data_IF_411940271346
#
_entry.id   IF_411940271346
#
_cell.length_a   1.000
_cell.length_b   1.000
_cell.length_c   1.000
_cell.angle_alpha   90.00
_cell.angle_beta   90.00
_cell.angle_gamma   90.00
#
_symmetry.space_group_name_H-M   'P 1'
#
loop_
_entity.id
_entity.type
_entity.pdbx_description
1 polymer ?
#
# COMPACT_ATOMS: atom_id res chain seq x y z
N UNK A 1 35.59 -35.94 60.04
CA UNK A 1 34.29 -35.23 60.29
C UNK A 1 34.26 -33.86 61.05
N UNK A 2 33.96 -32.86 60.22
CA UNK A 2 33.57 -32.68 58.77
C UNK A 2 34.78 -31.61 58.43
N UNK A 3 35.15 -31.66 57.19
CA UNK A 3 34.90 -30.72 55.68
C UNK A 3 34.71 -29.58 56.05
N UNK A 4 35.54 -28.41 55.62
CA UNK A 4 34.93 -27.52 54.56
C UNK A 4 36.27 -27.63 53.22
N UNK A 5 35.50 -26.93 51.86
CA UNK A 5 36.15 -27.43 50.79
C UNK A 5 37.31 -26.36 50.46
N UNK A 6 38.52 -26.25 49.84
CA UNK A 6 39.36 -25.83 49.14
C UNK A 6 38.88 -26.14 47.83
N UNK A 7 38.61 -24.57 47.81
CA UNK A 7 38.51 -24.41 46.41
C UNK A 7 39.98 -24.08 45.84
N UNK A 8 40.47 -24.57 44.78
CA UNK A 8 41.66 -24.86 43.98
C UNK A 8 41.06 -23.49 42.88
N UNK A 9 41.90 -22.77 42.40
CA UNK A 9 41.53 -22.24 41.18
C UNK A 9 42.94 -22.84 40.47
N UNK A 10 42.85 -23.80 39.60
CA UNK A 10 44.08 -23.59 38.65
C UNK A 10 44.08 -22.41 37.25
N UNK A 11 44.91 -21.58 37.03
CA UNK A 11 45.23 -20.97 35.84
C UNK A 11 45.08 -21.98 34.52
N UNK A 12 44.33 -21.29 33.50
CA UNK A 12 44.04 -22.04 32.31
C UNK A 12 43.67 -20.47 31.71
N UNK A 13 44.60 -19.82 31.26
CA UNK A 13 44.38 -18.82 29.82
C UNK A 13 43.99 -19.71 28.52
N UNK A 14 43.85 -18.82 27.24
CA UNK A 14 43.19 -19.47 26.53
C UNK A 14 42.22 -20.69 26.14
N UNK A 15 41.16 -20.43 25.94
CA UNK A 15 40.60 -20.59 24.72
C UNK A 15 38.97 -19.83 24.31
N UNK A 16 39.61 -18.69 23.85
CA UNK A 16 38.29 -18.30 22.92
C UNK A 16 37.47 -17.47 23.25
N UNK A 17 37.69 -15.99 23.05
CA UNK A 17 36.82 -15.07 22.62
C UNK A 17 36.05 -15.10 21.64
N UNK A 18 35.21 -16.19 21.72
CA UNK A 18 34.14 -16.69 20.63
C UNK A 18 33.53 -15.14 20.51
N UNK A 19 34.07 -13.81 20.22
CA UNK A 19 33.04 -12.92 19.24
C UNK A 19 31.88 -14.62 18.63
N UNK A 20 30.29 -14.20 19.50
CA UNK A 20 29.64 -14.49 18.43
C UNK A 20 29.57 -13.28 17.78
N UNK A 21 30.28 -12.96 16.31
CA UNK A 21 29.69 -11.78 15.14
C UNK A 21 28.60 -12.86 15.39
N UNK A 22 27.84 -11.70 14.90
CA UNK A 22 26.05 -12.10 14.40
C UNK A 22 26.34 -13.17 13.13
N UNK A 23 26.19 -14.21 12.96
CA UNK A 23 26.57 -14.79 11.94
C UNK A 23 25.89 -13.87 10.25
N UNK A 24 25.84 -13.36 9.87
CA UNK A 24 25.72 -12.46 8.85
C UNK A 24 24.60 -13.68 8.66
N UNK A 25 22.97 -13.26 8.97
CA UNK A 25 22.17 -13.67 8.40
C UNK A 25 21.91 -13.95 6.86
N UNK A 26 21.98 -15.24 6.06
CA UNK A 26 22.54 -15.14 4.88
C UNK A 26 21.32 -14.39 4.59
N UNK A 27 21.57 -13.25 3.03
CA UNK A 27 20.90 -12.64 2.72
C UNK A 27 19.39 -14.13 1.82
N UNK A 28 18.48 -13.77 2.33
CA UNK A 28 16.97 -14.98 1.78
C UNK A 28 16.54 -14.21 0.71
N UNK A 29 16.77 -14.14 -0.73
CA UNK A 29 15.53 -13.79 -1.62
C UNK A 29 14.56 -14.39 -2.12
N UNK A 30 13.97 -14.92 -1.80
CA UNK A 30 12.62 -16.51 -1.39
C UNK A 30 12.23 -15.82 -2.83
N UNK A 31 11.50 -15.07 -3.86
CA UNK A 31 11.41 -14.56 -4.84
C UNK A 31 11.91 -14.49 -5.71
N UNK A 32 13.37 -14.06 -5.32
CA UNK A 32 14.50 -14.55 -6.62
C UNK A 32 14.40 -13.02 -7.51
N UNK A 33 13.81 -11.94 -7.01
CA UNK A 33 13.30 -10.39 -7.52
C UNK A 33 15.28 -9.85 -7.24
N UNK A 34 15.62 -10.48 -6.67
CA UNK A 34 17.18 -10.02 -6.54
C UNK A 34 17.54 -8.55 -5.31
N UNK A 35 16.53 -8.90 -4.38
CA UNK A 35 16.09 -8.19 -3.16
C UNK A 35 16.03 -9.14 -1.84
N UNK A 36 16.76 -8.34 -0.96
CA UNK A 36 17.06 -9.10 0.25
C UNK A 36 15.93 -9.15 0.90
N UNK A 37 14.94 -10.38 1.15
CA UNK A 37 13.54 -10.35 2.28
C UNK A 37 13.68 -9.55 3.44
N UNK A 38 14.64 -9.19 3.81
CA UNK A 38 14.90 -8.66 5.52
C UNK A 38 15.27 -7.31 5.10
N UNK A 39 15.92 -7.37 3.84
CA UNK A 39 16.37 -5.43 3.70
C UNK A 39 14.80 -4.98 2.99
N UNK A 40 14.13 -5.58 2.62
CA UNK A 40 12.92 -5.18 1.52
C UNK A 40 12.05 -4.79 3.27
N UNK A 41 11.78 -5.44 4.32
CA UNK A 41 11.21 -5.21 5.26
C UNK A 41 11.56 -3.56 6.01
N UNK A 42 13.04 -3.96 6.14
CA UNK A 42 13.72 -2.67 6.49
C UNK A 42 13.42 -1.40 5.68
N UNK A 43 13.55 -1.52 4.51
CA UNK A 43 13.63 -0.32 3.71
C UNK A 43 12.09 -0.01 3.92
N UNK A 44 11.06 -0.92 3.59
CA UNK A 44 9.45 -0.48 3.72
C UNK A 44 9.49 0.22 5.30
N UNK A 45 9.95 -0.57 6.46
CA UNK A 45 9.55 0.10 7.45
C UNK A 45 10.60 1.77 7.69
N UNK A 46 11.69 1.73 6.57
CA UNK A 46 12.12 2.88 7.29
C UNK A 46 11.25 4.32 6.81
N UNK A 47 11.33 4.17 5.64
CA UNK A 47 10.65 5.07 4.57
C UNK A 47 8.93 4.91 4.03
N UNK A 48 8.36 4.51 5.09
CA UNK A 48 6.93 4.07 5.17
C UNK A 48 6.29 5.54 5.27
N UNK A 49 5.35 6.28 4.38
CA UNK A 49 4.84 7.35 4.47
C UNK A 49 3.85 7.78 5.85
N UNK A 50 3.91 9.10 6.15
CA UNK A 50 3.17 9.30 6.95
C UNK A 50 1.96 10.02 6.29
N UNK A 51 0.68 9.27 6.10
CA UNK A 51 -0.31 9.84 5.70
C UNK A 51 -1.36 10.92 6.62
N UNK A 52 -1.45 12.14 5.89
CA UNK A 52 -2.25 13.41 6.78
C UNK A 52 -3.82 12.80 6.26
N UNK A 53 -4.79 12.40 6.90
CA UNK A 53 -6.14 12.61 6.23
C UNK A 53 -6.77 14.37 6.80
N UNK A 54 -7.79 14.95 6.09
CA UNK A 54 -8.45 15.86 6.17
C UNK A 54 -9.17 15.73 7.78
N UNK A 55 -9.59 16.54 8.62
CA UNK A 55 -10.36 17.06 9.68
C UNK A 55 -11.60 15.92 9.77
N UNK A 56 -12.41 16.05 8.51
CA UNK A 56 -13.81 15.42 8.91
C UNK A 56 -13.59 14.48 7.65
N UNK A 57 -12.29 13.62 7.53
CA UNK A 57 -12.35 12.95 6.72
C UNK A 57 -13.93 11.34 6.80
N UNK A 58 -14.52 11.04 5.79
CA UNK A 58 -15.81 10.54 5.98
C UNK A 58 -15.41 8.80 5.79
N UNK A 59 -14.22 8.53 4.96
CA UNK A 59 -14.11 7.09 5.06
C UNK A 59 -12.39 7.29 6.04
N UNK A 60 -12.26 6.48 6.94
CA UNK A 60 -10.56 6.12 7.90
C UNK A 60 -10.11 4.71 6.83
N UNK A 61 -8.86 4.77 6.61
CA UNK A 61 -8.54 3.75 6.48
C UNK A 61 -8.70 2.24 6.94
N UNK A 62 -8.32 1.37 6.44
CA UNK A 62 -8.57 -0.01 6.98
C UNK A 62 -7.61 -1.12 6.67
N UNK A 63 -7.45 -2.10 7.56
CA UNK A 63 -6.78 -3.57 6.38
C UNK A 63 -7.81 -4.18 5.79
N UNK A 64 -6.92 -4.97 4.64
CA UNK A 64 -7.45 -5.88 4.34
C UNK A 64 -8.37 -7.20 4.82
N UNK A 65 -7.56 -7.42 5.61
CA UNK A 65 -8.39 -8.33 6.70
C UNK A 65 -9.53 -8.01 7.29
N UNK A 66 -9.51 -6.50 7.56
CA UNK A 66 -10.46 -6.10 8.23
C UNK A 66 -11.95 -5.77 6.94
N UNK A 67 -11.44 -5.55 5.91
CA UNK A 67 -12.49 -5.47 4.95
C UNK A 67 -12.89 -6.95 4.77
N UNK A 68 -11.69 -7.60 4.51
CA UNK A 68 -12.85 -8.98 4.20
C UNK A 68 -13.59 -9.61 5.60
N UNK A 69 -13.48 -9.28 6.89
CA UNK A 69 -14.29 -9.59 7.90
C UNK A 69 -15.91 -9.03 8.03
N UNK A 70 -15.78 -8.26 6.49
CA UNK A 70 -16.71 -7.12 6.53
C UNK A 70 -17.38 -6.93 5.06
N UNK A 71 -16.95 -8.46 4.29
CA UNK A 71 -17.70 -8.41 3.39
C UNK A 71 -18.28 -9.53 2.80
N UNK A 72 -19.42 -9.72 1.91
CA UNK A 72 -19.97 -11.24 1.18
C UNK A 72 -18.90 -10.84 -0.03
N UNK A 73 -18.72 -12.18 -0.38
CA UNK A 73 -18.34 -12.38 -1.53
C UNK A 73 -19.55 -12.54 -2.64
N UNK A 74 -19.89 -11.81 -3.80
CA UNK A 74 -20.56 -11.48 -4.36
C UNK A 74 -20.30 -11.86 -5.92
N UNK A 75 -20.91 -13.41 -6.04
CA UNK A 75 -20.28 -13.74 -7.74
C UNK A 75 -21.06 -13.39 -8.89
N UNK A 76 -20.36 -12.74 -9.76
CA UNK A 76 -20.74 -12.42 -11.28
C UNK A 76 -21.89 -13.45 -11.55
N UNK A 77 -23.13 -12.80 -12.07
CA UNK A 77 -24.26 -13.85 -12.79
C UNK A 77 -23.81 -14.34 -13.56
N UNK A 78 -23.52 -15.58 -13.43
CA UNK A 78 -22.30 -16.89 -14.08
C UNK A 78 -22.82 -16.56 -15.88
N UNK A 79 -21.50 -17.30 -16.48
CA UNK A 79 -20.75 -17.54 -17.59
C UNK A 79 -21.58 -16.89 -18.61
N UNK A 80 -21.34 -15.99 -19.97
CA UNK A 80 -21.98 -15.43 -20.45
C UNK A 80 -22.77 -16.45 -21.30
N UNK A 81 -23.64 -16.33 -22.15
CA UNK A 81 -24.51 -16.84 -22.90
C UNK A 81 -24.03 -17.08 -24.29
N UNK A 82 -24.04 -18.25 -24.39
CA UNK A 82 -23.02 -18.02 -26.11
C UNK A 82 -23.62 -17.23 -27.02
N UNK A 83 -22.63 -16.30 -27.28
CA UNK A 83 -22.32 -16.12 -28.54
C UNK A 83 -24.04 -15.71 -29.56
N UNK A 84 -24.06 -14.46 -29.39
CA UNK A 84 -24.34 -14.15 -31.14
C UNK A 84 -23.87 -13.58 -31.91
N UNK A 85 -22.54 -13.60 -32.01
CA UNK A 85 -21.97 -12.77 -32.88
C UNK A 85 -22.89 -11.42 -34.33
N UNK A 86 -23.04 -10.40 -33.93
CA UNK A 86 -23.95 -10.03 -35.05
C UNK A 86 -24.22 -8.33 -34.29
N UNK A 87 -22.92 -7.48 -33.97
CA UNK A 87 -22.74 -6.16 -34.18
C UNK A 87 -21.39 -5.72 -34.62
N UNK A 88 -21.29 -4.74 -35.74
CA UNK A 88 -19.66 -4.22 -36.16
C UNK A 88 -19.38 -3.07 -34.82
N UNK A 89 -20.26 -2.78 -34.18
CA UNK A 89 -20.43 -1.87 -33.17
C UNK A 89 -19.32 -2.37 -31.66
N UNK A 90 -19.51 -3.67 -31.53
CA UNK A 90 -19.13 -4.38 -30.99
C UNK A 90 -17.37 -4.84 -30.79
N UNK A 91 -17.31 -5.48 -32.17
CA UNK A 91 -16.00 -4.92 -32.53
C UNK A 91 -14.88 -3.15 -32.33
N UNK A 92 -15.47 -2.58 -32.81
CA UNK A 92 -15.23 -1.40 -32.45
C UNK A 92 -14.54 -0.64 -30.94
N UNK A 93 -15.48 -0.94 -29.92
CA UNK A 93 -15.30 -1.06 -28.30
C UNK A 93 -14.06 -2.07 -28.44
N UNK A 94 -13.92 -2.75 -28.53
CA UNK A 94 -12.79 -3.95 -28.23
C UNK A 94 -11.14 -3.30 -28.28
N UNK A 95 -11.42 -2.40 -29.10
CA UNK A 95 -9.84 -1.79 -30.35
C UNK A 95 -9.23 -0.74 -29.11
N UNK A 96 -10.15 0.10 -28.41
CA UNK A 96 -9.96 1.18 -27.79
C UNK A 96 -9.51 0.98 -26.34
N UNK A 97 -10.22 -0.23 -25.66
CA UNK A 97 -10.04 -1.01 -24.11
C UNK A 97 -9.20 -1.94 -23.95
N UNK A 98 -7.98 -1.73 -23.88
CA UNK A 98 -7.53 -2.98 -23.62
C UNK A 98 -7.77 -3.56 -22.48
N UNK A 99 -7.95 -4.87 -22.57
CA UNK A 99 -8.46 -5.74 -21.97
C UNK A 99 -8.06 -6.29 -20.27
N UNK A 100 -8.30 -6.20 -19.47
CA UNK A 100 -7.99 -6.69 -18.16
C UNK A 100 -9.07 -7.43 -18.06
N UNK A 101 -8.84 -8.81 -17.63
CA UNK A 101 -9.48 -10.11 -17.01
C UNK A 101 -10.51 -9.24 -16.69
N UNK A 102 -11.63 -9.74 -16.46
CA UNK A 102 -13.04 -9.42 -15.36
C UNK A 102 -13.36 -10.73 -15.11
N UNK A 103 -12.45 -11.03 -13.29
CA UNK A 103 -13.17 -12.06 -13.07
C UNK A 103 -14.25 -10.84 -11.86
N UNK A 104 -15.37 -11.80 -12.58
CA UNK A 104 -16.37 -10.65 -12.14
C UNK A 104 -17.17 -11.16 -10.93
N UNK A 105 -16.27 -11.78 -9.68
CA UNK A 105 -16.15 -11.48 -8.02
C UNK A 105 -16.00 -10.23 -7.63
N UNK A 106 -17.33 -10.25 -6.73
CA UNK A 106 -16.88 -8.61 -6.09
C UNK A 106 -17.19 -8.71 -4.91
N UNK A 107 -16.46 -8.10 -3.80
CA UNK A 107 -16.07 -8.37 -2.71
C UNK A 107 -17.67 -6.84 -2.37
N UNK A 108 -18.76 -7.38 -1.36
CA UNK A 108 -19.77 -6.37 -1.51
C UNK A 108 -19.96 -6.36 0.17
N UNK A 109 -19.26 -5.06 0.81
CA UNK A 109 -19.19 -4.37 1.98
C UNK A 109 -20.41 -4.63 2.47
N UNK A 110 -20.40 -4.98 3.94
CA UNK A 110 -21.65 -4.64 5.20
C UNK A 110 -22.01 -3.58 5.13
N UNK A 111 -23.49 -3.04 5.32
CA UNK A 111 -23.67 -1.85 5.77
C UNK A 111 -23.03 -1.31 6.67
N UNK A 112 -22.81 0.54 6.69
CA UNK A 112 -21.42 0.91 7.75
C UNK A 112 -19.99 0.70 7.62
N UNK A 113 -19.87 -0.21 7.11
CA UNK A 113 -18.63 -0.98 6.66
C UNK A 113 -17.48 0.70 5.92
N UNK A 114 -17.93 0.66 4.83
CA UNK A 114 -17.89 1.73 4.01
C UNK A 114 -17.07 2.97 5.02
N UNK A 115 -17.64 3.40 5.87
CA UNK A 115 -17.01 4.21 6.71
C UNK A 115 -15.23 4.16 6.93
N UNK A 116 -15.18 3.21 7.02
CA UNK A 116 -13.45 2.89 7.33
C UNK A 116 -13.20 2.62 9.22
N UNK A 117 -12.22 1.92 9.54
CA UNK A 117 -12.23 1.33 10.81
C UNK A 117 -11.56 2.66 11.70
N UNK A 118 -12.87 2.72 12.62
CA UNK A 118 -12.72 3.62 13.65
C UNK A 118 -10.86 3.84 14.16
N UNK A 119 -10.52 2.05 14.96
CA UNK A 119 -9.07 1.84 15.91
C UNK A 119 -8.24 2.05 14.29
N UNK A 120 -7.26 2.75 15.13
CA UNK A 120 -6.34 3.00 14.03
C UNK A 120 -4.97 1.72 14.26
N UNK A 121 -5.60 0.56 14.76
CA UNK A 121 -4.50 -0.10 14.93
C UNK A 121 -5.20 -1.16 13.71
N UNK A 122 -5.87 -0.95 13.02
CA UNK A 122 -6.92 -1.39 11.90
C UNK A 122 -6.10 -0.81 10.55
N UNK A 123 -5.33 0.71 10.67
CA UNK A 123 -5.09 1.21 9.49
C UNK A 123 -3.51 0.95 8.79
N UNK A 124 -3.54 -0.29 8.12
CA UNK A 124 -2.00 -0.51 7.25
C UNK A 124 -2.03 -0.13 6.11
N UNK A 125 -0.46 0.06 6.09
CA UNK A 125 0.35 0.13 4.86
C UNK A 125 0.64 -1.10 4.60
N UNK A 126 0.44 -1.26 2.64
CA UNK A 126 0.99 -2.29 2.09
C UNK A 126 2.02 -2.01 1.50
N UNK A 127 2.99 -2.91 1.81
CA UNK A 127 4.51 -2.21 0.82
C UNK A 127 5.00 -3.90 0.00
N UNK A 128 5.63 -2.88 -1.41
CA UNK A 128 6.33 -4.14 -1.90
C UNK A 128 7.46 -3.64 -2.52
N UNK A 129 8.81 -4.33 -2.54
CA UNK A 129 10.20 -3.17 -3.00
C UNK A 129 10.40 -4.07 -3.99
N UNK A 130 10.96 -3.50 -5.48
CA UNK A 130 11.30 -4.15 -6.55
C UNK A 130 12.41 -2.80 -7.27
N UNK A 131 13.19 -3.66 -7.93
CA UNK A 131 14.38 -3.23 -8.43
C UNK A 131 14.48 -2.07 -9.55
N UNK A 132 15.07 -0.99 -9.21
CA UNK A 132 14.88 0.20 -9.94
C UNK A 132 15.90 0.12 -11.06
N UNK A 133 15.72 0.60 -12.57
CA UNK A 133 16.68 0.19 -13.86
C UNK A 133 18.17 0.70 -13.33
N UNK A 134 18.51 1.25 -12.74
CA UNK A 134 19.78 1.88 -12.35
C UNK A 134 20.16 1.26 -10.83
N UNK A 135 19.75 0.12 -10.64
CA UNK A 135 20.11 -0.55 -9.66
C UNK A 135 20.04 -0.30 -8.30
N UNK A 136 18.87 0.56 -8.36
CA UNK A 136 18.61 0.95 -6.51
C UNK A 136 16.77 0.47 -6.59
N UNK A 137 16.23 0.86 -5.40
CA UNK A 137 15.18 0.14 -5.01
C UNK A 137 13.76 1.22 -5.58
N UNK A 138 12.82 0.48 -5.76
CA UNK A 138 11.34 1.10 -5.15
C UNK A 138 10.52 0.72 -4.28
N UNK A 139 10.39 1.62 -3.67
CA UNK A 139 9.30 1.24 -2.34
C UNK A 139 8.03 1.92 -2.66
N UNK A 140 6.86 0.61 -3.06
CA UNK A 140 5.91 1.09 -3.30
C UNK A 140 4.91 0.63 -1.97
N UNK A 141 3.99 1.59 -1.39
CA UNK A 141 2.53 1.72 -0.51
C UNK A 141 1.40 1.91 -0.86
N UNK A 142 0.98 1.29 -0.63
CA UNK A 142 -0.94 0.76 -0.91
C UNK A 142 -1.82 1.10 0.48
N UNK A 143 -2.48 1.69 0.02
CA UNK A 143 -3.62 2.34 1.43
C UNK A 143 -4.65 1.55 0.89
N UNK A 144 -5.21 1.49 1.78
CA UNK A 144 -7.04 0.75 1.65
C UNK A 144 -8.01 1.88 2.19
N UNK A 145 -9.10 2.14 1.59
CA UNK A 145 -10.04 2.78 2.14
C UNK A 145 -11.03 1.50 1.47
N UNK A 146 -12.32 2.06 2.19
CA UNK A 146 -13.68 1.07 2.18
C UNK A 146 -14.72 1.51 1.45
N UNK A 147 -14.27 2.84 0.78
CA UNK A 147 -14.91 3.32 0.31
C UNK A 147 -14.61 5.03 -0.62
N UNK A 148 -14.43 4.88 -1.90
CA UNK A 148 -14.13 6.44 -2.50
C UNK A 148 -15.03 7.19 -2.16
N UNK A 149 -15.37 8.50 -1.36
CA UNK A 149 -16.74 9.14 -1.22
C UNK A 149 -16.68 10.03 -2.31
N UNK A 150 -16.09 10.21 -3.43
CA UNK A 150 -16.34 11.13 -4.73
C UNK A 150 -17.44 11.29 -4.98
N UNK A 151 -17.65 12.65 -5.51
CA UNK A 151 -19.20 13.54 -6.03
C UNK A 151 -19.52 12.54 -7.06
N UNK A 152 -20.80 12.73 -7.49
CA UNK A 152 -21.39 12.17 -8.83
C UNK A 152 -21.27 10.68 -8.80
N UNK A 153 -21.53 10.74 -10.11
CA UNK A 153 -20.86 8.65 -10.51
C UNK A 153 -19.82 8.42 -10.31
N UNK A 154 -18.42 9.33 -9.43
CA UNK A 154 -17.11 8.87 -9.01
C UNK A 154 -17.25 8.13 -8.16
N UNK A 155 -18.34 7.74 -6.60
CA UNK A 155 -17.72 7.09 -5.98
C UNK A 155 -17.72 5.65 -6.18
N UNK A 156 -17.40 4.99 -5.56
CA UNK A 156 -16.72 3.36 -5.58
C UNK A 156 -16.66 2.77 -4.01
N UNK A 157 -17.26 1.60 -3.98
CA UNK A 157 -16.44 0.88 -3.05
C UNK A 157 -15.33 0.48 -3.26
N UNK A 158 -14.40 0.11 -2.14
CA UNK A 158 -12.95 0.10 -1.97
C UNK A 158 -12.26 1.29 -3.36
N UNK A 159 -11.12 1.28 -2.17
CA UNK A 159 -10.31 2.42 -2.53
C UNK A 159 -9.09 1.93 -2.43
N UNK A 160 -7.89 2.26 -3.21
CA UNK A 160 -6.64 1.56 -3.38
C UNK A 160 -5.74 2.65 -4.12
N UNK A 161 -4.91 3.27 -3.12
CA UNK A 161 -4.22 4.46 -2.98
C UNK A 161 -2.70 4.16 -2.99
N UNK A 162 -1.67 5.02 -3.85
CA UNK A 162 0.25 4.57 -3.42
C UNK A 162 0.76 5.61 -3.59
N UNK A 163 2.01 5.18 -3.12
CA UNK A 163 2.95 6.37 -2.96
C UNK A 163 4.15 5.45 -3.02
N UNK A 164 4.91 5.41 -4.63
CA UNK A 164 6.31 5.15 -4.20
C UNK A 164 7.94 5.67 -4.66
N UNK A 165 8.35 5.45 -3.11
CA UNK A 165 9.58 5.87 -2.92
C UNK A 165 10.80 5.49 -3.78
N UNK A 166 11.21 6.03 -4.15
CA UNK A 166 12.78 5.55 -5.05
C UNK A 166 13.93 6.18 -4.53
N UNK A 167 15.02 4.90 -4.32
CA UNK A 167 15.97 4.97 -3.51
C UNK A 167 17.09 4.87 -4.71
N UNK A 168 18.31 5.68 -4.23
CA UNK A 168 19.73 5.37 -5.48
C UNK A 168 20.35 3.62 -4.35
N UNK A 169 21.36 3.03 -5.85
CA UNK A 169 22.13 1.68 -5.59
C UNK A 169 22.76 2.10 -4.62
N UNK A 170 22.61 3.02 -3.30
CA UNK A 170 23.23 3.31 -2.14
C UNK A 170 22.43 3.70 -1.28
N UNK A 171 21.44 3.04 -1.25
CA UNK A 171 20.48 3.08 -0.51
C UNK A 171 19.66 4.60 -0.04
N UNK A 172 19.69 5.74 -0.68
CA UNK A 172 19.58 7.03 -0.56
C UNK A 172 18.44 7.52 -0.93
N UNK A 173 17.63 7.91 -0.95
CA UNK A 173 16.33 8.96 -1.22
C UNK A 173 16.42 9.74 -1.98
N UNK A 174 16.02 9.34 -3.55
CA UNK A 174 16.04 10.49 -5.03
C UNK A 174 14.64 11.27 -4.51
N UNK A 175 13.39 10.62 -4.26
CA UNK A 175 12.40 11.22 -4.11
C UNK A 175 11.14 10.56 -4.40
N UNK A 176 9.62 10.63 -4.54
CA UNK A 176 8.98 9.58 -4.54
C UNK A 176 7.28 10.45 -5.77
N UNK A 177 6.84 9.30 -6.40
CA UNK A 177 5.40 9.57 -7.09
C UNK A 177 4.60 9.32 -5.98
N UNK A 178 3.55 10.28 -6.41
CA UNK A 178 2.20 10.10 -5.57
C UNK A 178 1.33 9.79 -6.47
N UNK A 179 1.03 8.71 -6.49
CA UNK A 179 -0.57 8.57 -7.08
C UNK A 179 -1.96 9.38 -6.82
N UNK A 180 -2.37 10.06 -7.72
CA UNK A 180 -3.77 10.64 -7.73
C UNK A 180 -4.62 10.01 -9.00
N UNK A 181 -5.47 9.98 -8.66
CA UNK A 181 -6.90 9.31 -9.58
C UNK A 181 -6.47 8.50 -10.97
N UNK A 182 -6.58 9.34 -12.26
CA UNK A 182 -6.03 8.53 -13.57
C UNK A 182 -4.60 8.59 -13.78
N UNK A 183 -3.74 9.55 -12.93
CA UNK A 183 -2.85 9.55 -12.69
C UNK A 183 -1.70 9.12 -11.73
N UNK A 184 -1.90 7.37 -11.64
CA UNK A 184 -1.72 6.41 -11.31
C UNK A 184 -0.68 5.54 -11.47
N UNK A 185 0.39 5.93 -12.38
CA UNK A 185 1.19 5.41 -13.11
C UNK A 185 3.00 5.56 -13.48
N UNK A 186 3.84 5.98 -12.53
CA UNK A 186 3.58 6.46 -10.78
C UNK A 186 2.62 7.44 -10.51
N UNK A 187 2.25 8.69 -10.84
CA UNK A 187 1.95 9.73 -10.70
C UNK A 187 2.96 10.61 -10.92
N UNK A 188 2.80 12.40 -9.92
CA UNK A 188 3.89 12.77 -10.25
C UNK A 188 5.16 12.60 -9.12
N UNK A 189 5.68 13.05 -9.92
CA UNK A 189 7.53 12.87 -9.28
C UNK A 189 7.90 14.21 -8.32
N UNK A 190 7.72 13.81 -7.44
CA UNK A 190 8.70 14.79 -6.32
C UNK A 190 10.43 14.24 -5.62
N UNK A 191 10.88 15.48 -6.17
CA UNK A 191 12.33 15.12 -5.41
C UNK A 191 12.22 15.23 -4.06
N UNK A 192 13.43 14.57 -3.56
CA UNK A 192 13.25 14.05 -1.53
C UNK A 192 13.13 15.69 -0.98
N UNK A 193 13.83 16.30 -1.61
CA UNK A 193 14.02 17.99 -0.84
C UNK A 193 12.78 18.45 -1.08
N UNK A 194 12.18 18.37 -2.07
CA UNK A 194 10.90 19.06 -2.10
C UNK A 194 9.53 18.32 -1.32
N UNK A 195 10.12 17.19 -0.50
CA UNK A 195 8.80 16.55 0.01
C UNK A 195 9.24 17.16 1.62
N UNK A 196 7.65 17.49 2.42
CA UNK A 196 7.99 17.19 3.92
C UNK A 196 8.34 16.19 3.94
N UNK A 197 8.39 15.88 5.44
CA UNK A 197 9.30 14.55 6.23
C UNK A 197 9.21 14.79 7.58
N UNK A 198 8.88 13.57 8.27
CA UNK A 198 9.30 12.75 9.61
C UNK A 198 10.19 12.08 9.87
N UNK A 199 11.19 12.72 10.40
CA UNK A 199 12.73 11.95 9.84
C UNK A 199 13.09 11.40 8.30
N UNK A 200 12.79 9.70 8.16
CA UNK A 200 12.92 9.19 6.95
C UNK A 200 11.76 9.18 5.89
N UNK A 201 10.52 9.33 6.55
CA UNK A 201 9.07 9.22 6.60
C UNK A 201 8.62 10.86 5.49
N UNK A 202 8.48 9.87 4.48
CA UNK A 202 7.64 11.24 3.69
C UNK A 202 6.18 11.33 3.98
N UNK A 203 5.85 12.99 4.37
CA UNK A 203 4.59 13.23 4.44
C UNK A 203 3.55 13.19 3.13
N UNK A 204 2.41 12.74 3.00
CA UNK A 204 1.63 12.56 1.88
C UNK A 204 -0.21 13.06 2.55
N UNK A 205 -0.55 13.90 1.86
CA UNK A 205 -1.58 14.42 2.45
C UNK A 205 -2.65 13.63 1.12
N UNK A 206 -3.72 13.03 2.15
CA UNK A 206 -4.84 12.00 1.20
C UNK A 206 -6.20 12.71 1.25
N UNK A 207 -6.63 12.99 0.24
CA UNK A 207 -7.24 13.73 -0.52
C UNK A 207 -9.04 13.46 0.25
N UNK A 208 -9.76 14.24 0.71
CA UNK A 208 -10.78 14.36 1.35
C UNK A 208 -11.59 13.54 0.99
N UNK A 209 -12.46 11.99 1.16
CA UNK A 209 -13.23 11.23 0.91
C UNK A 209 -12.66 10.13 -0.62
N UNK A 210 -12.01 11.34 -1.98
CA UNK A 210 -10.99 10.93 -2.81
C UNK A 210 -10.05 9.77 -3.03
N UNK A 211 -9.32 10.41 -1.82
CA UNK A 211 -8.20 9.30 -1.33
C UNK A 211 -6.59 9.87 -1.78
N UNK A 212 -6.97 10.43 -3.38
CA UNK A 212 -5.87 10.84 -4.03
C UNK A 212 -4.38 11.31 -2.94
N UNK A 213 -3.09 10.85 -3.56
CA UNK A 213 -2.05 11.58 -2.79
C UNK A 213 -1.35 12.54 -3.33
N UNK A 214 -1.39 13.73 -2.28
CA UNK A 214 -0.67 15.18 -2.62
C UNK A 214 0.36 15.60 -1.80
N UNK A 215 1.32 16.17 -2.35
CA UNK A 215 2.73 16.49 -1.47
C UNK A 215 2.40 17.78 -0.08
N UNK A 216 1.31 18.51 -1.08
CA UNK A 216 0.76 19.91 0.07
C UNK A 216 -0.30 20.52 -0.37
N UNK A 217 -0.86 21.44 0.29
CA UNK A 217 -2.39 21.79 -0.29
C UNK A 217 -1.99 22.35 -1.61
N UNK A 218 -0.86 23.07 -1.98
CA UNK A 218 -0.34 24.04 -3.32
C UNK A 218 -0.12 23.43 -4.29
N UNK A 219 0.00 21.64 -4.19
CA UNK A 219 0.08 20.70 -4.88
C UNK A 219 -1.39 20.32 -5.52
N UNK A 220 -2.45 20.86 -4.74
CA UNK A 220 -3.82 19.95 -5.19
C UNK A 220 -3.96 20.99 -5.79
N UNK A 221 -5.35 20.56 -6.75
CA UNK A 221 -6.00 20.89 -7.60
C UNK A 221 -7.53 21.58 -6.63
N UNK A 222 -7.72 23.14 -7.34
CA UNK A 222 -8.78 23.65 -6.27
C UNK A 222 -10.20 23.27 -5.83
N UNK A 223 -10.51 21.83 -6.69
CA UNK A 223 -11.76 20.62 -6.52
C UNK A 223 -11.06 19.69 -5.41
N UNK A 224 -10.10 19.59 -4.66
CA UNK A 224 -9.46 18.72 -4.03
C UNK A 224 -9.48 19.47 -2.57
N UNK A 225 -9.79 18.65 -1.38
CA UNK A 225 -9.74 19.41 0.07
C UNK A 225 -9.05 18.28 0.65
N UNK A 226 -8.13 18.55 1.81
CA UNK A 226 -6.95 18.20 1.84
C UNK A 226 -7.04 19.01 3.83
N UNK A 227 -6.19 18.05 4.24
CA UNK A 227 -5.87 18.62 6.10
C UNK A 227 -4.61 20.13 5.24
N UNK A 228 -5.31 21.27 5.70
CA UNK A 228 -4.47 22.45 5.44
C UNK A 228 -3.27 22.49 5.93
N UNK A 229 -2.79 21.87 6.51
CA UNK A 229 -1.42 21.58 6.94
C UNK A 229 -0.12 20.45 6.62
N UNK A 230 0.65 20.62 6.23
CA UNK A 230 1.49 19.21 5.51
C UNK A 230 2.31 19.34 6.70
N UNK A 231 2.18 19.79 7.52
CA UNK A 231 3.00 19.33 8.79
C UNK A 231 2.48 18.97 9.67
N UNK A 232 3.00 17.78 10.25
CA UNK A 232 2.53 16.37 11.24
C UNK A 232 1.92 16.98 12.83
N UNK A 233 2.55 18.04 13.21
CA UNK A 233 2.68 18.69 14.35
C UNK A 233 1.41 19.28 14.33
N UNK A 234 1.06 20.48 12.71
CA UNK A 234 -0.01 21.74 13.42
C UNK A 234 -0.97 20.86 12.23
N UNK A 235 -1.02 19.62 11.45
CA UNK A 235 -1.96 18.87 11.29
C UNK A 235 -2.85 18.46 12.15
N UNK A 236 -2.54 17.50 13.27
CA UNK A 236 -2.91 17.37 14.14
C UNK A 236 -3.41 18.66 15.36
N UNK A 237 -2.90 19.82 15.23
CA UNK A 237 -3.27 21.13 16.18
C UNK A 237 -4.59 21.69 15.16
N UNK A 238 -4.35 21.36 13.84
CA UNK A 238 -5.62 21.39 13.38
C UNK A 238 -6.85 20.61 12.88
N UNK A 239 -6.64 19.62 13.70
CA UNK A 239 -7.30 18.35 13.71
C UNK A 239 -7.65 17.21 12.84
N UNK A 240 -6.57 17.41 11.92
CA UNK A 240 -6.45 16.36 10.81
C UNK A 240 -5.80 15.02 11.91
N UNK A 241 -6.52 14.00 11.46
CA UNK A 241 -5.78 13.00 11.30
C UNK A 241 -4.38 12.46 11.05
N UNK A 242 -3.47 11.90 11.56
CA UNK A 242 -1.84 11.35 11.05
C UNK A 242 -1.93 10.24 11.68
N UNK A 243 -1.87 9.47 10.70
CA UNK A 243 -1.68 8.41 10.24
C UNK A 243 0.02 8.08 10.47
N UNK A 244 0.60 7.00 10.88
CA UNK A 244 1.76 7.14 11.30
C UNK A 244 1.96 5.05 10.91
N UNK A 245 1.76 4.75 9.43
CA UNK A 245 2.20 2.93 9.76
C UNK A 245 3.03 2.54 10.18
N UNK A 246 4.55 3.23 10.40
CA UNK A 246 5.83 2.33 11.25
C UNK A 246 5.80 2.60 12.41
N UNK A 247 4.30 3.32 13.30
CA UNK A 247 4.78 3.90 14.67
C UNK A 247 3.52 2.75 15.82
N UNK A 248 4.40 2.65 16.64
CA UNK A 248 3.00 2.18 17.27
C UNK A 248 1.45 2.23 17.71
N UNK A 249 0.72 1.32 17.68
CA UNK A 249 -0.42 2.22 17.76
C UNK A 249 -1.68 1.90 16.44
N UNK A 250 -1.00 1.83 15.07
CA UNK A 250 -1.16 1.51 13.92
C UNK A 250 -1.10 0.63 12.82
N UNK A 251 -1.73 -0.23 12.18
CA UNK A 251 -1.35 -1.27 11.77
C UNK A 251 -0.39 -1.92 10.94
N UNK A 252 0.48 -0.89 11.19
CA UNK A 252 2.18 -1.48 10.90
C UNK A 252 2.26 -1.23 9.42
N UNK A 253 3.10 -2.08 8.76
CA UNK A 253 3.99 -1.88 7.39
C UNK A 253 3.65 -3.14 7.35
N UNK A 254 3.07 -3.93 6.11
CA UNK A 254 2.94 -5.32 5.45
C UNK A 254 3.31 -5.29 4.36
N UNK A 255 5.03 -6.56 4.22
CA UNK A 255 5.05 -6.56 3.13
C UNK A 255 4.48 -7.56 2.75
N UNK A 256 4.11 -7.16 1.53
CA UNK A 256 2.83 -8.54 0.86
C UNK A 256 3.93 -9.30 -0.37
N UNK A 257 4.81 -9.20 -1.09
CA UNK A 257 5.65 -9.62 -1.76
C UNK A 257 4.93 -9.15 -3.21
N UNK A 258 5.21 -9.73 -3.97
CA UNK A 258 5.31 -9.72 -6.07
C UNK A 258 3.78 -10.59 -6.31
N UNK A 259 3.27 -10.48 -7.11
CA UNK A 259 2.17 -11.40 -7.77
C UNK A 259 2.41 -12.85 -7.88
N UNK A 260 3.55 -13.22 -7.97
CA UNK A 260 4.05 -14.68 -7.96
C UNK A 260 5.01 -14.64 -7.13
N UNK A 261 5.01 -14.49 -5.79
CA UNK A 261 5.35 -14.55 -4.72
C UNK A 261 5.01 -13.95 -3.30
N UNK A 262 3.27 -14.21 -3.24
CA UNK A 262 2.58 -13.47 -2.14
C UNK A 262 2.93 -13.88 -1.02
N UNK A 263 3.80 -12.88 -0.16
CA UNK A 263 3.54 -12.97 1.47
C UNK A 263 2.24 -12.96 1.70
N UNK A 264 1.29 -12.28 1.71
CA UNK A 264 -0.42 -12.43 2.00
C UNK A 264 -1.00 -12.80 0.92
N UNK A 265 -1.99 -13.79 1.30
CA UNK A 265 -3.19 -14.55 0.49
C UNK A 265 -4.32 -13.52 -0.57
N UNK A 266 -4.23 -12.34 -0.39
CA UNK A 266 -5.57 -11.44 -0.80
C UNK A 266 -4.75 -10.82 -1.77
N UNK A 267 -3.82 -10.92 -1.70
CA UNK A 267 -2.41 -10.36 -3.16
C UNK A 267 -2.97 -10.44 -4.54
N UNK A 268 -3.62 -12.19 -4.30
CA UNK A 268 -3.57 -13.36 -5.47
C UNK A 268 -5.30 -12.91 -5.97
N UNK A 269 -6.05 -11.73 -5.25
CA UNK A 269 -7.53 -11.90 -5.18
C UNK A 269 -7.64 -11.22 -6.71
N UNK A 270 -7.68 -11.20 -7.81
CA UNK A 270 -8.25 -10.54 -9.08
C UNK A 270 -9.25 -10.14 -9.13
N UNK A 271 -10.25 -10.62 -8.28
CA UNK A 271 -11.75 -9.79 -8.48
C UNK A 271 -11.88 -8.19 -7.78
N UNK A 272 -12.76 -7.41 -8.07
CA UNK A 272 -13.18 -6.45 -7.45
C UNK A 272 -13.48 -5.95 -5.74
N UNK A 273 -12.56 -4.79 -5.00
CA UNK A 273 -12.83 -4.40 -3.63
C UNK A 273 -13.74 -3.86 -3.48
N UNK A 274 -14.98 -4.13 -3.90
CA UNK A 274 -16.08 -3.59 -3.93
C UNK A 274 -17.72 -4.53 -4.90
N UNK A 275 -18.57 -3.58 -4.33
CA UNK A 275 -19.87 -4.12 -5.09
C UNK A 275 -20.33 -2.45 -6.23
N UNK A 276 -20.96 -2.79 -7.16
CA UNK A 276 -21.36 -2.24 -8.07
C UNK A 276 -23.45 -1.91 -8.09
N UNK A 277 -24.06 -0.91 -7.86
CA UNK A 277 -25.68 -0.96 -7.64
C UNK A 277 -26.07 -1.49 -6.22
N UNK A 278 -27.40 -0.85 -5.87
CA UNK A 278 -28.77 -0.55 -6.31
C UNK A 278 -28.84 0.79 -6.37
N UNK A 279 -29.66 1.94 -7.14
CA UNK A 279 -29.89 3.39 -6.83
C UNK A 279 -30.10 3.46 -5.31
N UNK A 280 -29.02 4.82 -5.15
CA UNK A 280 -29.26 5.19 -3.75
C UNK A 280 -28.70 4.14 -2.28
N UNK A 281 -28.07 3.10 -2.62
CA UNK A 281 -27.86 2.32 -1.60
C UNK A 281 -26.71 1.86 -1.40
N UNK A 282 -25.91 1.54 -2.86
CA UNK A 282 -24.28 1.51 -3.25
C UNK A 282 -23.89 2.60 -4.26
N UNK A 283 -22.38 1.86 -4.46
CA UNK A 283 -21.68 2.75 -5.14
C UNK A 283 -21.99 2.91 -6.88
N UNK A 284 -21.81 4.24 -7.57
CA UNK A 284 -22.01 4.11 -8.67
C UNK A 284 -21.26 4.47 -9.80
N UNK A 285 -19.88 4.35 -9.18
CA UNK A 285 -18.79 3.97 -10.30
C UNK A 285 -18.08 2.69 -9.99
N UNK A 286 -17.21 1.63 -10.39
CA UNK A 286 -16.79 0.43 -10.54
C UNK A 286 -15.42 0.59 -9.54
N UNK A 287 -15.65 -0.49 -8.69
CA UNK A 287 -14.50 -0.57 -7.78
C UNK A 287 -13.34 -1.10 -8.70
N UNK A 288 -12.17 -0.32 -7.90
CA UNK A 288 -11.01 -0.96 -8.05
C UNK A 288 -10.64 -2.38 -8.04
N UNK A 289 -9.77 -3.00 -8.65
CA UNK A 289 -9.38 -4.45 -8.36
C UNK A 289 -7.70 -4.03 -7.20
N UNK A 290 -7.87 -5.22 -6.76
CA UNK A 290 -6.16 -5.45 -6.09
C UNK A 290 -4.87 -4.59 -6.22
N UNK A 291 -4.32 -4.37 -5.34
CA UNK A 291 -2.93 -3.42 -5.79
C UNK A 291 -2.51 -4.26 -7.29
N UNK A 292 -2.06 -5.35 -6.84
CA UNK A 292 -1.03 -6.29 -7.88
C UNK A 292 -2.00 -6.27 -9.21
N UNK A 293 -3.46 -5.73 -9.32
CA UNK A 293 -3.92 -5.63 -10.85
C UNK A 293 -4.19 -4.70 -11.35
N UNK A 294 -3.74 -3.60 -10.69
CA UNK A 294 -3.40 -2.27 -10.79
C UNK A 294 -2.56 -1.94 -12.04
N UNK A 295 -2.60 -0.80 -12.75
CA UNK A 295 -1.28 -0.37 -13.65
C UNK A 295 -0.11 -0.10 -13.43
N UNK A 296 -0.51 0.80 -11.90
CA UNK A 296 0.34 1.53 -10.99
C UNK A 296 1.42 0.32 -10.50
N UNK A 297 0.96 -0.94 -10.32
CA UNK A 297 1.88 -2.15 -9.87
C UNK A 297 2.99 -2.30 -10.51
N UNK A 298 3.94 -1.76 -9.79
CA UNK A 298 5.37 -2.13 -9.93
C UNK A 298 6.21 -1.05 -11.70
N UNK A 299 5.06 -0.15 -11.56
CA UNK A 299 5.53 1.14 -12.41
C UNK A 299 6.94 1.84 -12.26
N UNK A 300 7.61 2.12 -12.81
CA UNK A 300 8.79 2.34 -13.09
C UNK A 300 10.33 1.07 -13.05
N UNK A 301 9.74 -0.02 -12.60
CA UNK A 301 10.50 -0.82 -12.52
C UNK A 301 11.18 -1.51 -13.50
N UNK A 302 12.85 -2.17 -13.01
CA UNK A 302 13.14 -3.17 -13.85
C UNK A 302 12.28 -3.94 -14.31
N UNK A 303 12.25 -4.19 -16.72
CA UNK A 303 11.23 -5.44 -16.57
C UNK A 303 11.80 -6.79 -16.09
N UNK A 304 10.60 -7.52 -15.29
CA UNK A 304 10.38 -8.83 -14.86
C UNK A 304 11.63 -8.51 -13.32
N UNK A 305 11.59 -7.29 -12.96
CA UNK A 305 12.25 -7.27 -11.40
C UNK A 305 10.82 -6.90 -10.46
N UNK A 306 9.80 -7.31 -11.08
CA UNK A 306 8.01 -7.61 -10.04
C UNK A 306 7.46 -9.08 -10.72
N UNK A 307 7.51 -9.75 -10.86
CA UNK A 307 6.98 -11.17 -11.22
C UNK A 307 5.78 -11.54 -10.64
#
# INVERSE_FOLDING_TARGET
MPSHPTRRLPAALLLAMLAVLPAAARAVDLDRDGLDDALEDALLARFAPVVVLAPDEPVRPASAPWVLARAALETAPGPPPRVLQASALGALAALVIPGTEEPGARLRLAAGAQAGSPDASDWTAYGHAYRAPDGGVLLQYWFLYPFNAAFWAFDHDGDWEHVTVRLDPAGRPLGAWLARHADAQPGPWFQWGALRREGDHPVVLSAHGTHASYASPDDAPPWERLCPEAEPARATTAGCAVWRPAAPGFGGVVNVGERAAPRVAFLAWPGRWGATGAFGRDSRGAPPPGPAFQRGWCSEGTPGACP
#
